data_IF_671617679519
#
_entry.id   IF_671617679519
#
_cell.length_a   1.000
_cell.length_b   1.000
_cell.length_c   1.000
_cell.angle_alpha   90.00
_cell.angle_beta   90.00
_cell.angle_gamma   90.00
#
_symmetry.space_group_name_H-M   'P 1'
#
loop_
_entity.id
_entity.type
_entity.pdbx_description
1 polymer ?
#
# COMPACT_ATOMS: atom_id res chain seq x y z
N UNK A 1 0.15 -14.77 -28.75
CA UNK A 1 1.26 -13.76 -30.04
C UNK A 1 2.31 -13.77 -29.61
N UNK A 2 2.62 -13.33 -28.25
CA UNK A 2 4.03 -13.01 -27.98
C UNK A 2 4.56 -13.82 -27.27
N UNK A 3 4.27 -15.01 -27.13
CA UNK A 3 5.02 -16.38 -26.53
C UNK A 3 5.53 -17.25 -27.65
N UNK A 4 4.69 -17.27 -28.65
CA UNK A 4 5.18 -17.98 -30.19
C UNK A 4 6.24 -17.26 -30.89
N UNK A 5 6.14 -16.19 -30.92
CA UNK A 5 7.47 -15.35 -31.12
C UNK A 5 9.04 -15.39 -30.75
N UNK A 6 9.13 -15.73 -29.30
CA UNK A 6 9.99 -15.94 -28.11
C UNK A 6 10.47 -17.28 -28.66
N UNK A 7 9.96 -17.93 -28.87
CA UNK A 7 10.37 -19.69 -29.03
C UNK A 7 10.75 -19.71 -30.50
N UNK A 8 10.03 -18.76 -31.64
CA UNK A 8 11.04 -18.76 -32.95
C UNK A 8 12.45 -18.61 -32.90
N UNK A 9 12.66 -17.10 -32.38
CA UNK A 9 13.79 -16.28 -31.81
C UNK A 9 14.61 -16.98 -31.39
N UNK A 10 14.23 -18.60 -30.28
CA UNK A 10 15.56 -19.31 -29.75
C UNK A 10 15.70 -20.24 -30.80
N UNK A 11 15.34 -20.33 -31.50
CA UNK A 11 15.51 -21.70 -32.58
C UNK A 11 16.12 -21.21 -33.35
N UNK A 12 16.19 -19.64 -34.33
CA UNK A 12 17.19 -19.15 -35.04
C UNK A 12 17.51 -18.25 -34.62
N UNK A 13 18.97 -18.25 -33.94
CA UNK A 13 19.77 -17.10 -33.24
C UNK A 13 20.15 -16.07 -34.59
N UNK A 14 20.65 -16.74 -36.20
CA UNK A 14 21.05 -15.64 -36.85
C UNK A 14 20.20 -14.93 -37.79
N UNK A 15 18.38 -14.78 -37.57
CA UNK A 15 17.86 -13.85 -38.39
C UNK A 15 16.84 -13.31 -37.83
N UNK A 16 17.28 -12.32 -36.98
CA UNK A 16 16.57 -10.94 -36.85
C UNK A 16 17.31 -10.69 -35.40
N UNK A 17 17.95 -9.74 -35.49
CA UNK A 17 18.19 -8.41 -34.83
C UNK A 17 16.60 -8.19 -34.24
N UNK A 18 16.44 -8.67 -33.14
CA UNK A 18 15.24 -8.26 -32.39
C UNK A 18 15.92 -6.50 -32.35
N UNK A 19 15.56 -5.50 -33.17
CA UNK A 19 15.65 -4.01 -32.83
C UNK A 19 14.40 -3.86 -31.91
N UNK A 20 15.27 -3.80 -30.53
CA UNK A 20 15.28 -3.57 -29.52
C UNK A 20 14.66 -1.90 -29.77
N UNK A 21 13.16 -2.53 -29.85
CA UNK A 21 12.23 -0.89 -29.94
C UNK A 21 12.51 0.01 -28.73
N UNK A 22 13.19 1.21 -29.47
CA UNK A 22 13.80 2.03 -28.27
C UNK A 22 12.21 2.13 -27.35
N UNK A 23 11.97 1.45 -26.74
CA UNK A 23 11.32 1.83 -25.23
C UNK A 23 11.08 3.41 -24.47
N UNK A 24 10.41 3.80 -25.85
CA UNK A 24 9.89 4.91 -25.75
C UNK A 24 9.21 5.21 -24.31
N UNK A 25 9.26 5.93 -23.21
CA UNK A 25 8.70 6.31 -22.07
C UNK A 25 7.42 7.28 -21.96
N UNK A 26 6.12 6.66 -22.65
CA UNK A 26 5.21 7.17 -22.83
C UNK A 26 4.80 7.74 -21.52
N UNK A 27 5.22 9.10 -21.13
CA UNK A 27 4.93 9.94 -20.50
C UNK A 27 3.62 10.76 -20.85
N UNK A 28 3.01 9.92 -19.76
CA UNK A 28 1.00 10.54 -20.04
C UNK A 28 1.26 11.54 -18.81
N UNK A 29 1.14 12.54 -19.19
CA UNK A 29 1.94 13.90 -18.55
C UNK A 29 0.44 13.85 -17.74
N UNK A 30 -1.01 13.66 -18.30
CA UNK A 30 -2.10 14.02 -18.35
C UNK A 30 -2.77 13.10 -16.85
N UNK A 31 -1.99 11.96 -17.16
CA UNK A 31 -2.83 10.77 -16.05
C UNK A 31 -1.41 11.33 -14.84
N UNK A 32 -0.47 11.82 -15.25
CA UNK A 32 0.64 12.27 -14.03
C UNK A 32 0.19 13.43 -13.44
N UNK A 33 -1.12 14.82 -14.07
CA UNK A 33 -1.32 15.82 -13.28
C UNK A 33 -2.73 15.17 -12.60
N UNK A 34 -3.66 14.36 -13.38
CA UNK A 34 -4.63 14.22 -12.58
C UNK A 34 -4.67 13.22 -11.30
N UNK A 35 -3.30 12.89 -11.29
CA UNK A 35 -2.99 12.10 -10.25
C UNK A 35 -2.34 12.82 -8.64
N UNK A 36 -1.72 13.78 -9.42
CA UNK A 36 -1.06 14.94 -8.30
C UNK A 36 -2.36 15.96 -8.02
N UNK A 37 -3.19 16.09 -9.07
CA UNK A 37 -4.41 16.45 -8.39
C UNK A 37 -5.36 16.30 -7.45
N UNK A 38 -5.41 14.76 -7.41
CA UNK A 38 -5.76 14.04 -6.33
C UNK A 38 -5.18 14.09 -5.08
N UNK A 39 -4.22 13.82 -5.22
CA UNK A 39 -3.61 13.40 -4.25
C UNK A 39 -3.25 14.73 -3.33
N UNK A 40 -3.08 16.30 -3.98
CA UNK A 40 -3.33 17.70 -3.57
C UNK A 40 -4.93 17.59 -3.14
N UNK A 41 -5.64 17.22 -3.86
CA UNK A 41 -6.64 17.74 -2.94
C UNK A 41 -7.34 16.63 -1.77
N UNK A 42 -6.98 15.69 -1.66
CA UNK A 42 -6.96 15.04 -0.54
C UNK A 42 -6.21 15.96 0.46
N UNK A 43 -5.04 15.82 0.51
CA UNK A 43 -4.06 16.98 1.34
C UNK A 43 -5.03 17.90 2.23
N UNK A 44 -5.44 19.19 0.56
CA UNK A 44 -5.98 20.12 1.28
C UNK A 44 -7.16 19.91 2.13
N UNK A 45 -7.59 19.45 1.96
CA UNK A 45 -9.59 18.44 2.33
C UNK A 45 -8.65 18.06 4.26
N UNK A 46 -7.82 17.27 4.42
CA UNK A 46 -7.55 17.09 5.11
C UNK A 46 -6.89 17.69 6.14
N UNK A 47 -5.94 19.15 5.44
CA UNK A 47 -5.73 20.14 6.74
C UNK A 47 -6.77 21.18 6.71
N UNK A 48 -7.51 21.36 6.01
CA UNK A 48 -9.03 22.33 6.56
C UNK A 48 -9.39 21.86 7.47
N UNK A 49 -9.84 20.37 7.60
CA UNK A 49 -10.38 19.77 8.65
C UNK A 49 -9.65 19.11 9.91
N UNK A 50 -8.20 19.36 9.46
CA UNK A 50 -7.33 19.23 10.45
C UNK A 50 -7.66 20.63 11.49
N UNK A 51 -6.97 21.69 10.81
CA UNK A 51 -6.97 23.22 11.13
C UNK A 51 -8.39 23.25 12.36
N UNK A 52 -9.67 23.31 11.61
CA UNK A 52 -11.13 23.21 12.00
C UNK A 52 -11.08 22.54 13.29
N UNK A 53 -10.66 20.96 13.28
CA UNK A 53 -11.07 20.43 14.25
C UNK A 53 -9.82 20.25 15.83
N UNK A 54 -8.63 20.93 15.24
CA UNK A 54 -7.44 20.96 16.50
C UNK A 54 -7.25 19.60 17.18
N UNK A 55 -7.40 18.46 15.88
CA UNK A 55 -7.07 17.02 16.32
C UNK A 55 -5.92 16.94 16.26
N UNK A 56 -5.48 16.29 18.09
CA UNK A 56 -3.97 16.40 18.29
C UNK A 56 -2.96 15.68 17.11
N UNK A 57 -3.72 14.27 16.25
CA UNK A 57 -2.92 13.20 15.26
C UNK A 57 -3.39 13.50 13.94
N UNK A 58 -3.99 14.97 13.70
CA UNK A 58 -4.27 15.02 12.28
C UNK A 58 -2.81 15.05 11.37
N UNK A 59 -1.84 15.38 11.42
CA UNK A 59 -0.38 15.37 10.63
C UNK A 59 -0.37 14.12 10.57
N UNK A 60 -0.39 13.13 11.48
CA UNK A 60 -0.53 11.80 10.90
C UNK A 60 -1.52 11.65 9.49
N UNK A 61 -2.49 11.71 10.12
CA UNK A 61 -3.59 11.20 9.22
C UNK A 61 -3.51 12.43 7.22
N UNK A 62 -2.73 13.52 7.52
CA UNK A 62 -2.88 13.93 6.03
C UNK A 62 -1.41 13.34 5.94
N UNK A 63 -0.50 13.12 6.27
CA UNK A 63 0.98 12.64 6.02
C UNK A 63 0.32 10.88 4.96
N UNK A 64 -0.54 9.79 6.00
CA UNK A 64 -1.04 8.83 5.18
C UNK A 64 -2.38 9.21 4.33
N UNK A 65 -3.12 9.91 4.46
CA UNK A 65 -4.39 9.89 3.24
C UNK A 65 -3.68 10.18 2.37
N UNK A 66 -2.70 11.41 2.00
CA UNK A 66 -1.72 11.83 0.90
C UNK A 66 -0.87 10.52 0.25
N UNK A 67 -0.53 9.47 1.27
CA UNK A 67 0.33 8.63 0.66
C UNK A 67 0.22 7.19 0.33
N UNK A 68 -1.09 7.21 1.14
CA UNK A 68 -2.21 6.30 0.39
C UNK A 68 -2.94 6.33 -1.21
N UNK A 69 -3.27 8.04 -1.59
CA UNK A 69 -4.02 8.76 -2.71
C UNK A 69 -3.19 8.62 -3.94
N UNK A 70 -1.27 8.49 -3.36
CA UNK A 70 -0.58 8.48 -4.51
C UNK A 70 -0.44 7.00 -4.58
N UNK A 71 -0.61 6.03 -3.53
CA UNK A 71 -0.24 4.87 -3.72
C UNK A 71 -0.73 4.00 -4.26
N UNK A 72 -2.07 4.34 -4.44
CA UNK A 72 -3.30 3.61 -5.14
C UNK A 72 -3.06 3.98 -6.40
N UNK A 73 -3.13 5.28 -6.69
CA UNK A 73 -3.06 6.28 -8.06
C UNK A 73 -1.87 5.26 -9.07
N UNK A 74 -0.79 4.66 -8.58
CA UNK A 74 0.10 4.22 -9.22
C UNK A 74 -0.89 2.69 -9.85
N UNK A 75 -2.06 1.98 -9.60
CA UNK A 75 -1.86 0.85 -9.56
C UNK A 75 -3.41 0.90 -10.58
N UNK A 76 -2.96 -0.42 -11.65
CA UNK A 76 -4.26 -0.77 -12.45
C UNK A 76 -5.50 -0.78 -12.38
N UNK A 77 -6.12 -1.44 -10.63
CA UNK A 77 -7.22 -1.44 -10.35
C UNK A 77 -7.15 -0.99 -8.97
N UNK A 78 -7.35 0.60 -8.68
CA UNK A 78 -6.89 1.25 -7.79
C UNK A 78 -8.17 1.20 -6.92
N UNK A 79 -9.78 0.83 -7.22
CA UNK A 79 -10.81 0.55 -6.68
C UNK A 79 -10.74 -0.97 -5.84
N UNK A 80 -9.86 -1.72 -6.34
CA UNK A 80 -10.33 -3.07 -5.87
C UNK A 80 -9.15 -3.39 -4.50
N UNK A 81 -7.79 -2.60 -5.29
CA UNK A 81 -6.98 -2.34 -3.76
C UNK A 81 -7.57 -1.84 -3.03
N UNK A 82 -7.89 -0.45 -3.02
CA UNK A 82 -8.80 0.23 -1.92
C UNK A 82 -9.31 -0.33 -1.09
N UNK A 83 -10.45 -1.22 -1.43
CA UNK A 83 -11.43 -2.09 -0.83
C UNK A 83 -10.58 -3.31 -0.16
N UNK A 84 -10.27 -3.50 -0.37
CA UNK A 84 -9.37 -4.55 0.03
C UNK A 84 -8.59 -3.99 1.11
N UNK A 85 -7.64 -3.18 1.23
CA UNK A 85 -6.97 -2.07 2.01
C UNK A 85 -7.84 -1.75 2.93
N UNK A 86 -9.32 -1.18 3.04
CA UNK A 86 -10.48 -0.34 3.41
C UNK A 86 -10.65 -2.11 5.15
N UNK A 87 -10.86 -2.71 3.80
CA UNK A 87 -11.63 -4.40 4.49
C UNK A 87 -10.12 -4.90 5.72
N UNK A 88 -8.97 -4.69 5.57
CA UNK A 88 -7.98 -5.46 6.15
C UNK A 88 -7.78 -3.99 7.57
N UNK A 89 -8.21 -2.87 7.11
CA UNK A 89 -8.14 -1.59 8.14
C UNK A 89 -9.37 -2.26 9.38
N UNK A 90 -10.41 -2.45 9.12
CA UNK A 90 -11.67 -2.86 9.88
C UNK A 90 -10.76 -4.32 10.42
N UNK A 91 -10.60 -5.26 9.34
CA UNK A 91 -10.13 -5.99 10.91
C UNK A 91 -8.73 -5.53 11.51
N UNK A 92 -8.31 -4.87 11.34
CA UNK A 92 -7.52 -4.29 12.33
C UNK A 92 -7.94 -3.49 13.97
N UNK A 93 -9.24 -2.94 13.40
CA UNK A 93 -9.34 -2.25 14.70
C UNK A 93 -9.51 -3.16 15.82
N UNK A 94 -10.14 -4.38 15.89
CA UNK A 94 -10.70 -4.77 16.92
C UNK A 94 -8.87 -5.82 17.42
N UNK A 95 -8.22 -5.92 16.85
CA UNK A 95 -6.82 -6.45 16.82
C UNK A 95 -5.83 -5.10 17.62
N UNK A 96 -5.88 -4.20 17.05
CA UNK A 96 -5.36 -2.95 17.90
C UNK A 96 -5.78 -2.37 19.51
N UNK A 97 -7.13 -2.75 19.64
CA UNK A 97 -7.83 -2.19 20.20
C UNK A 97 -7.67 -3.46 21.61
N UNK A 98 -7.42 -4.23 21.39
CA UNK A 98 -6.83 -5.56 21.94
C UNK A 98 -5.25 -5.78 22.38
N UNK A 99 -4.79 -5.23 21.40
CA UNK A 99 -3.19 -5.45 21.55
C UNK A 99 -3.03 -3.97 22.13
N UNK A 100 -3.22 -2.89 22.63
CA UNK A 100 -3.16 -1.46 23.06
C UNK A 100 -3.59 -1.48 24.35
N UNK A 101 -4.27 -1.91 24.70
CA UNK A 101 -5.39 -1.93 25.92
C UNK A 101 -5.26 -3.17 26.92
N UNK A 102 -5.24 -4.14 26.11
CA UNK A 102 -5.33 -5.46 27.03
C UNK A 102 -3.71 -5.54 27.48
N UNK A 103 -3.37 -5.85 25.75
CA UNK A 103 -1.87 -6.84 26.06
C UNK A 103 -0.94 -5.61 26.41
N UNK A 104 -0.68 -4.56 26.27
CA UNK A 104 0.26 -3.62 26.16
C UNK A 104 0.64 -2.99 27.89
N UNK A 105 -1.44 -2.90 28.52
CA UNK A 105 -1.41 -2.12 29.94
C UNK A 105 -0.49 -3.50 30.52
N UNK A 106 -0.11 -4.49 30.67
CA UNK A 106 0.56 -5.71 31.10
C UNK A 106 1.85 -6.18 31.05
N UNK A 107 2.36 -5.53 30.09
CA UNK A 107 3.79 -4.77 29.11
C UNK A 107 4.84 -4.73 30.22
N UNK A 108 5.39 -6.02 30.98
CA UNK A 108 6.26 -5.07 32.58
C UNK A 108 7.45 -4.99 32.10
N UNK A 109 8.48 -4.79 30.73
CA UNK A 109 9.53 -4.81 30.13
C UNK A 109 9.78 -4.88 28.84
N UNK A 110 11.10 -4.07 28.30
CA UNK A 110 11.34 -4.40 27.15
C UNK A 110 10.99 -5.22 25.86
N UNK A 111 11.26 -6.79 26.53
CA UNK A 111 11.13 -8.35 25.69
C UNK A 111 9.52 -8.51 25.67
N UNK A 112 8.82 -8.13 26.64
CA UNK A 112 7.22 -8.46 26.51
C UNK A 112 6.66 -7.11 25.23
N UNK A 113 7.07 -6.18 25.76
CA UNK A 113 6.79 -5.18 24.85
C UNK A 113 7.08 -5.35 23.46
N UNK A 114 8.08 -6.16 23.13
CA UNK A 114 8.76 -6.32 21.53
C UNK A 114 8.31 -7.63 21.21
N UNK A 115 8.08 -8.34 21.78
CA UNK A 115 7.14 -9.89 21.65
C UNK A 115 5.61 -9.42 21.25
N UNK A 116 4.77 -8.36 21.70
CA UNK A 116 3.55 -8.08 21.68
C UNK A 116 3.29 -6.80 19.80
N UNK A 117 4.78 -6.50 19.60
CA UNK A 117 4.59 -5.66 18.25
C UNK A 117 5.13 -6.46 17.05
N UNK A 118 5.72 -7.40 17.75
CA UNK A 118 6.70 -8.84 16.52
C UNK A 118 5.13 -9.58 15.93
N UNK A 119 3.84 -10.05 16.67
CA UNK A 119 3.37 -10.99 16.73
C UNK A 119 1.85 -10.52 15.60
N UNK A 120 1.93 -9.25 15.59
CA UNK A 120 0.61 -8.45 14.45
C UNK A 120 1.68 -8.41 13.31
N UNK A 121 3.06 -8.32 12.91
CA UNK A 121 3.97 -7.78 12.24
C UNK A 121 3.84 -8.91 11.71
N UNK A 122 4.44 -10.45 12.59
CA UNK A 122 4.97 -11.52 11.91
C UNK A 122 3.34 -12.25 10.95
N UNK A 123 2.58 -11.95 11.64
CA UNK A 123 1.06 -12.25 11.17
C UNK A 123 0.73 -11.84 9.63
N UNK A 124 0.86 -10.62 9.88
CA UNK A 124 0.63 -9.83 8.38
C UNK A 124 1.48 -9.85 7.49
N UNK A 125 2.85 -10.11 7.86
CA UNK A 125 3.63 -10.61 6.73
C UNK A 125 3.84 -12.08 6.19
N UNK A 126 3.29 -13.03 6.85
CA UNK A 126 2.76 -14.48 6.65
C UNK A 126 1.90 -14.52 5.36
N UNK A 127 0.63 -13.45 5.92
CA UNK A 127 -0.56 -13.39 4.99
C UNK A 127 -0.04 -12.66 3.51
N UNK A 128 0.56 -11.59 3.39
CA UNK A 128 1.17 -10.87 2.79
C UNK A 128 2.26 -11.58 1.31
N UNK A 129 2.39 -13.07 2.02
CA UNK A 129 3.45 -13.35 0.78
C UNK A 129 2.12 -14.25 -0.46
N UNK A 130 0.79 -13.77 -0.03
CA UNK A 130 -0.41 -14.69 -1.07
C UNK A 130 -1.03 -13.47 -1.45
N UNK A 131 -0.61 -13.17 -2.65
CA UNK A 131 -0.81 -12.13 -3.46
C UNK A 131 -1.91 -11.77 -3.90
N UNK A 132 -3.50 -12.99 -3.21
CA UNK A 132 -4.75 -12.61 -3.20
C UNK A 132 -4.95 -11.80 -1.65
N UNK A 133 -4.17 -11.98 -0.85
CA UNK A 133 -4.17 -11.69 0.24
C UNK A 133 -3.26 -10.25 0.43
N UNK A 134 -2.15 -10.12 0.11
CA UNK A 134 -1.27 -8.92 0.12
C UNK A 134 -2.04 -7.31 0.74
N UNK A 135 -3.07 -7.17 -0.23
CA UNK A 135 -3.76 -6.20 0.88
C UNK A 135 -4.53 -5.96 1.79
N UNK A 136 -5.03 -7.11 2.19
CA UNK A 136 -5.93 -6.84 3.58
C UNK A 136 -4.10 -7.05 4.65
N UNK A 137 -3.19 -7.82 4.48
CA UNK A 137 -2.16 -8.30 5.08
C UNK A 137 -1.32 -6.46 5.80
N UNK A 138 -1.12 -5.96 4.58
CA UNK A 138 -0.41 -5.23 4.49
C UNK A 138 -1.74 -3.88 5.35
N UNK A 139 -2.49 -3.48 5.02
CA UNK A 139 -3.50 -2.68 5.88
C UNK A 139 -3.17 -3.27 7.08
N UNK A 140 -3.94 -4.67 7.76
CA UNK A 140 -3.87 -5.17 9.15
C UNK A 140 -2.42 -4.96 9.70
N UNK A 141 -1.04 -4.64 9.25
CA UNK A 141 0.40 -4.83 9.61
C UNK A 141 -0.03 -3.12 9.85
N UNK A 142 0.00 -2.62 8.98
CA UNK A 142 -0.15 -0.80 9.21
C UNK A 142 -0.66 -0.30 10.27
N UNK A 143 -1.58 -0.75 10.43
CA UNK A 143 -2.86 -0.26 11.20
C UNK A 143 -2.83 -1.13 12.95
N UNK A 144 -1.83 -1.99 12.88
CA UNK A 144 -1.31 -2.71 14.28
C UNK A 144 0.30 -2.08 14.57
N UNK A 145 0.66 -1.17 14.13
CA UNK A 145 1.78 -0.49 14.62
C UNK A 145 1.73 0.64 15.13
#
# INVERSE_FOLDING_TARGET
MIMLDAREAIAHPGRKQLRAGSLSWHRDHLVALLNAGRAGLVFSCLAVFWLQTHWSNGQVAMLLGTLFSAFFATRDNPVTICMMFFKGMLAALPSAFLFGHVLLSQANGFPMLAMLFVTPLFLGLLGASNPRLMGYCLAFTIFNI
#
